data_IF_923627049530
#
_entry.id   IF_923627049530
#
_cell.length_a   1.000
_cell.length_b   1.000
_cell.length_c   1.000
_cell.angle_alpha   90.00
_cell.angle_beta   90.00
_cell.angle_gamma   90.00
#
_symmetry.space_group_name_H-M   'P 1'
#
loop_
_entity.id
_entity.type
_entity.pdbx_description
1 polymer ?
#
# COMPACT_ATOMS: atom_id res chain seq x y z
N UNK A 1 9.35 -4.02 4.10
CA UNK A 1 9.81 -3.41 2.62
C UNK A 1 9.87 -2.03 2.76
N UNK A 2 10.78 -1.03 2.17
CA UNK A 2 10.89 0.55 2.24
C UNK A 2 9.93 0.59 0.90
N UNK A 3 8.90 1.44 1.18
CA UNK A 3 7.84 1.92 0.07
C UNK A 3 8.79 2.85 -0.74
N UNK A 4 9.10 2.87 -1.93
CA UNK A 4 10.01 4.15 -2.73
C UNK A 4 8.82 4.62 -4.12
N UNK A 5 9.21 6.02 -3.97
CA UNK A 5 8.75 6.22 -5.38
C UNK A 5 9.78 6.15 -6.25
N UNK A 6 9.18 5.77 -7.39
CA UNK A 6 9.93 4.89 -8.57
C UNK A 6 10.20 6.45 -9.89
N UNK A 7 10.08 7.48 -9.38
CA UNK A 7 10.41 8.66 -10.14
C UNK A 7 12.05 9.11 -9.56
N UNK A 8 12.00 8.41 -8.34
CA UNK A 8 13.51 9.37 -7.28
C UNK A 8 14.39 7.90 -7.24
N UNK A 9 13.88 6.63 -7.41
CA UNK A 9 14.40 5.80 -6.31
C UNK A 9 14.48 5.09 -4.76
N UNK A 10 14.17 6.54 -4.28
CA UNK A 10 14.16 6.89 -2.63
C UNK A 10 12.94 6.40 -1.95
N UNK A 11 13.65 5.60 -0.65
CA UNK A 11 12.26 5.67 0.46
C UNK A 11 11.78 6.47 0.57
N UNK A 12 10.37 6.69 0.32
CA UNK A 12 9.07 7.88 0.89
C UNK A 12 9.83 7.94 2.21
N UNK A 13 9.55 9.49 2.63
CA UNK A 13 9.74 9.95 4.10
C UNK A 13 8.79 10.91 4.31
N UNK A 14 8.01 10.92 5.43
CA UNK A 14 6.63 11.49 5.94
C UNK A 14 7.23 12.82 6.55
N UNK A 15 6.48 13.64 6.97
CA UNK A 15 6.56 15.20 7.15
C UNK A 15 7.46 15.26 9.07
N UNK A 16 7.30 13.72 9.63
CA UNK A 16 8.12 13.65 10.89
C UNK A 16 9.51 13.02 10.36
N UNK A 17 9.72 12.95 9.45
CA UNK A 17 11.35 12.33 8.91
C UNK A 17 11.18 10.82 8.97
N UNK A 18 9.90 10.31 9.12
CA UNK A 18 9.62 8.64 9.32
C UNK A 18 9.61 8.09 8.01
N UNK A 19 10.90 6.83 7.61
CA UNK A 19 10.41 5.95 6.65
C UNK A 19 9.24 5.65 6.44
N UNK A 20 8.76 5.16 4.99
CA UNK A 20 7.89 4.59 5.05
C UNK A 20 7.89 2.99 4.60
N UNK A 21 7.23 2.20 5.06
CA UNK A 21 7.74 0.65 5.16
C UNK A 21 6.28 -0.06 5.15
N UNK A 22 6.16 -0.78 4.59
CA UNK A 22 5.21 -2.20 4.60
C UNK A 22 4.80 -2.97 6.04
N UNK A 23 3.59 -2.34 7.00
CA UNK A 23 3.76 -3.07 8.33
C UNK A 23 2.94 -4.24 8.07
N UNK A 24 2.07 -5.17 7.03
CA UNK A 24 1.34 -5.95 6.86
C UNK A 24 1.57 -6.59 5.37
N UNK A 25 1.95 -7.86 4.85
CA UNK A 25 1.80 -7.92 3.77
C UNK A 25 0.85 -9.72 3.82
N UNK A 26 -0.01 -9.89 3.15
CA UNK A 26 -0.89 -11.02 3.11
C UNK A 26 -1.05 -11.47 1.46
N UNK A 27 -1.58 -12.22 1.38
CA UNK A 27 -2.61 -13.02 -0.25
C UNK A 27 -3.89 -12.57 -0.01
N UNK A 28 -4.58 -12.42 -0.39
CA UNK A 28 -5.96 -12.17 -0.26
C UNK A 28 -6.99 -13.47 -1.44
N UNK A 29 -7.38 -14.06 -1.10
CA UNK A 29 -7.59 -14.92 -2.04
C UNK A 29 -9.38 -14.75 -2.68
N UNK A 30 -9.60 -14.07 -2.02
CA UNK A 30 -11.55 -13.33 -2.38
C UNK A 30 -11.34 -12.79 -3.34
N UNK A 31 -9.66 -11.48 -4.09
CA UNK A 31 -9.80 -10.87 -4.21
C UNK A 31 -8.51 -11.28 -5.64
N UNK A 32 -8.14 -12.26 -5.44
CA UNK A 32 -6.90 -12.81 -5.67
C UNK A 32 -5.30 -11.94 -6.09
N UNK A 33 -5.14 -11.40 -5.09
CA UNK A 33 -4.14 -10.09 -5.01
C UNK A 33 -3.17 -10.30 -3.93
N UNK A 34 -2.20 -10.18 -3.88
CA UNK A 34 -1.22 -10.12 -3.36
C UNK A 34 -1.28 -8.59 -2.31
N UNK A 35 -1.60 -8.23 -0.82
CA UNK A 35 -2.16 -6.79 -0.25
C UNK A 35 -0.62 -6.68 0.46
N UNK A 36 -0.47 -5.41 0.54
CA UNK A 36 0.56 -4.76 1.45
C UNK A 36 -0.53 -3.40 2.09
N UNK A 37 -0.29 -3.49 3.69
CA UNK A 37 -0.31 -2.05 4.13
C UNK A 37 1.02 -1.47 4.48
N UNK A 38 0.99 -0.11 4.35
CA UNK A 38 1.56 0.45 4.85
C UNK A 38 1.71 2.03 4.99
N UNK A 39 2.22 3.01 5.79
CA UNK A 39 1.96 4.61 5.75
C UNK A 39 2.70 5.24 4.77
N UNK A 40 2.05 6.10 4.44
CA UNK A 40 2.79 7.00 3.27
C UNK A 40 2.53 8.65 3.58
N UNK A 41 3.28 9.15 3.02
CA UNK A 41 3.37 10.85 2.72
C UNK A 41 2.09 11.16 2.62
N UNK A 42 1.03 12.13 2.96
CA UNK A 42 -0.50 12.60 2.04
C UNK A 42 -0.09 12.82 1.46
N UNK A 43 0.88 13.27 0.59
CA UNK A 43 1.35 13.49 -0.97
C UNK A 43 0.82 12.25 -1.95
N UNK A 44 1.33 10.72 -1.31
CA UNK A 44 1.64 9.77 -1.95
C UNK A 44 -0.39 9.21 -1.68
N UNK A 45 -1.08 9.54 -0.75
CA UNK A 45 -2.52 9.12 -0.59
C UNK A 45 -3.37 9.24 -1.49
N UNK A 46 -2.81 8.58 -2.78
CA UNK A 46 -3.74 8.65 -4.06
C UNK A 46 -4.16 7.35 -4.84
N UNK A 47 -5.72 7.21 -4.60
CA UNK A 47 -5.94 5.52 -5.03
C UNK A 47 -5.40 5.12 -6.48
N UNK A 48 -4.43 4.56 -7.30
CA UNK A 48 -3.95 4.37 -8.22
C UNK A 48 -2.80 4.91 -8.83
N UNK A 49 -1.92 5.13 -7.46
CA UNK A 49 -0.67 5.63 -7.56
C UNK A 49 0.00 4.73 -7.60
N UNK A 50 0.60 4.13 -8.57
CA UNK A 50 2.18 3.26 -8.90
C UNK A 50 2.90 3.51 -7.56
N UNK A 51 3.50 3.16 -6.98
CA UNK A 51 4.88 3.25 -5.99
C UNK A 51 5.60 1.45 -6.28
N UNK A 52 7.08 1.80 -5.74
CA UNK A 52 7.36 0.12 -5.52
C UNK A 52 7.66 0.15 -4.45
N UNK A 53 8.11 -1.29 -3.72
CA UNK A 53 8.33 -1.94 -2.60
C UNK A 53 9.34 -2.84 -3.11
N UNK A 54 10.91 -2.18 -2.10
CA UNK A 54 11.53 -3.61 -2.17
C UNK A 54 11.57 -4.96 -1.28
N UNK A 55 11.98 -5.87 -1.95
CA UNK A 55 11.64 -7.16 -1.00
C UNK A 55 12.68 -8.09 -1.28
N UNK A 56 13.52 -8.55 -0.66
CA UNK A 56 15.03 -9.51 -0.91
C UNK A 56 15.53 -8.82 -2.11
N UNK A 57 16.02 -7.46 -1.94
CA UNK A 57 17.08 -6.82 -3.25
C UNK A 57 16.10 -6.67 -4.23
N UNK A 58 14.98 -7.09 -4.65
CA UNK A 58 13.96 -6.93 -5.72
C UNK A 58 12.77 -5.75 -5.75
N UNK A 59 12.64 -5.05 -6.53
CA UNK A 59 11.49 -4.18 -6.67
C UNK A 59 10.63 -4.58 -7.41
N UNK A 60 9.24 -4.64 -6.97
CA UNK A 60 8.35 -4.78 -6.94
C UNK A 60 6.84 -4.06 -7.14
N UNK A 61 6.42 -3.35 -8.32
CA UNK A 61 5.42 -2.45 -8.61
C UNK A 61 4.14 -2.70 -7.97
N UNK A 62 3.74 -1.73 -7.28
CA UNK A 62 2.70 -2.06 -6.35
C UNK A 62 1.55 -0.93 -6.60
N UNK A 63 0.41 -0.82 -6.65
CA UNK A 63 -0.63 0.18 -6.60
C UNK A 63 -1.35 0.85 -5.23
N UNK A 64 -1.52 1.68 -4.84
CA UNK A 64 -2.40 2.19 -4.06
C UNK A 64 -3.49 1.93 -4.28
N UNK A 65 -4.52 0.67 -3.61
CA UNK A 65 -5.81 0.32 -3.96
C UNK A 65 -6.92 1.06 -3.47
N UNK A 66 -6.55 1.33 -1.93
CA UNK A 66 -7.05 2.31 -0.75
C UNK A 66 -6.66 3.18 0.50
N UNK A 67 -6.97 4.49 0.62
CA UNK A 67 -6.55 4.80 1.71
C UNK A 67 -7.48 4.72 2.78
N UNK A 68 -7.08 5.24 3.68
CA UNK A 68 -7.61 5.27 5.00
C UNK A 68 -8.82 3.95 5.21
N UNK A 69 -9.93 3.86 5.23
CA UNK A 69 -11.06 2.79 5.74
C UNK A 69 -11.38 2.47 4.44
N UNK A 70 -10.81 2.57 3.05
CA UNK A 70 -11.42 1.67 2.15
C UNK A 70 -11.26 0.32 2.01
N UNK A 71 -11.98 -0.19 2.26
CA UNK A 71 -11.99 -1.68 2.05
C UNK A 71 -11.42 -2.56 0.55
N UNK A 72 -11.01 -3.47 0.30
CA UNK A 72 -10.77 -3.92 -0.53
C UNK A 72 -12.27 -5.26 -1.43
N UNK A 73 -12.32 -5.70 0.09
CA UNK A 73 -13.41 -6.61 -0.29
C UNK A 73 -14.67 -5.98 0.34
N UNK A 74 -15.89 -6.27 -0.10
CA UNK A 74 -17.23 -5.85 0.15
C UNK A 74 -16.96 -4.19 0.37
N UNK A 75 -16.61 -3.05 -0.33
CA UNK A 75 -16.95 -1.98 -0.17
C UNK A 75 -17.91 -1.24 0.88
N UNK A 76 -19.27 -1.36 0.25
CA UNK A 76 -20.52 -1.09 0.80
C UNK A 76 -21.12 -1.69 1.90
N UNK A 77 -19.91 -2.74 2.81
CA UNK A 77 -20.01 -3.11 4.05
C UNK A 77 -21.77 -4.13 3.94
N UNK A 78 -22.03 -4.73 2.80
CA UNK A 78 -23.83 -5.12 2.71
C UNK A 78 -23.45 -6.74 3.00
N UNK A 79 -22.63 -7.11 3.67
CA UNK A 79 -22.18 -8.83 3.38
C UNK A 79 -22.56 -8.83 5.20
N UNK A 80 -22.04 -8.49 5.95
CA UNK A 80 -22.13 -8.47 7.44
C UNK A 80 -23.60 -8.73 7.73
N UNK A 81 -23.80 -9.85 8.23
CA UNK A 81 -25.53 -10.04 8.87
C UNK A 81 -25.09 -10.03 10.73
N UNK A 82 -26.46 -9.48 11.16
CA UNK A 82 -26.18 -9.33 12.59
C UNK A 82 -26.48 -11.02 13.51
#
# INVERSE_FOLDING_TARGET
CPIIDPATGETLIDSEGRRSYTTSIAYGPTIGKNIALGYLPYEYCQVGRELIINYFDEDYPVVVEAVGYGALYDPQNIKPKS
#
